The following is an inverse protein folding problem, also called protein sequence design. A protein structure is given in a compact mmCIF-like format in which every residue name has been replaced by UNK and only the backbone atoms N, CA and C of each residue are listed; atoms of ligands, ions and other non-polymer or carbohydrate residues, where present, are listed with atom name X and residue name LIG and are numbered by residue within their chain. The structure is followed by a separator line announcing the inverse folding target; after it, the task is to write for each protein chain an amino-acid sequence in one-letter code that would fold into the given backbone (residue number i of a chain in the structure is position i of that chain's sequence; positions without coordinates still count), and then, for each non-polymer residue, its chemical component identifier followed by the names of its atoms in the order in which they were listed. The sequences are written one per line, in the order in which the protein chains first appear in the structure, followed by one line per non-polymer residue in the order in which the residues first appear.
data_IF_718210910525
#
_entry.id   IF_718210910525
#
_cell.length_a   1.000
_cell.length_b   1.000
_cell.length_c   1.000
_cell.angle_alpha   90.00
_cell.angle_beta   90.00
_cell.angle_gamma   90.00
#
_symmetry.space_group_name_H-M   'P 1'
#
loop_
_entity.id
_entity.type
_entity.pdbx_description
1 polymer ?
#
# COMPACT_ATOMS: atom_id res chain seq x y z
N UNK A 1 1.47 -17.59 19.05
CA UNK A 1 1.45 -18.31 17.31
C UNK A 1 1.77 -17.18 16.45
N UNK A 2 3.11 -17.53 15.52
CA UNK A 2 2.97 -17.23 14.47
C UNK A 2 1.81 -16.03 13.29
N UNK A 3 1.76 -15.04 13.07
CA UNK A 3 0.80 -14.31 12.51
C UNK A 3 1.31 -14.77 10.85
N UNK A 4 1.43 -15.68 10.17
CA UNK A 4 2.19 -15.62 8.72
C UNK A 4 2.07 -14.80 7.97
N UNK A 5 0.34 -13.59 8.16
CA UNK A 5 0.30 -12.86 6.64
C UNK A 5 0.62 -11.25 7.44
N UNK A 6 1.56 -11.35 8.55
CA UNK A 6 2.00 -10.18 8.90
C UNK A 6 2.96 -9.60 7.83
N UNK A 7 3.10 -8.49 7.67
CA UNK A 7 3.59 -7.87 6.88
C UNK A 7 5.27 -6.85 7.56
N UNK A 8 5.30 -7.11 8.60
CA UNK A 8 6.24 -6.96 9.16
C UNK A 8 5.93 -6.41 10.72
N UNK A 9 7.21 -6.10 11.21
CA UNK A 9 7.27 -5.74 12.42
C UNK A 9 6.63 -4.35 13.54
N UNK A 10 6.26 -3.93 14.01
CA UNK A 10 6.47 -2.50 14.36
C UNK A 10 7.60 -1.77 15.32
N UNK A 11 8.04 -0.71 14.64
CA UNK A 11 9.32 -0.50 15.05
C UNK A 11 9.48 0.42 16.13
N UNK A 12 8.40 0.88 16.66
CA UNK A 12 8.07 1.36 18.12
C UNK A 12 7.94 3.41 17.39
N UNK A 13 8.55 3.23 16.11
CA UNK A 13 8.70 4.36 15.88
C UNK A 13 7.22 5.10 14.91
N UNK A 14 6.94 6.75 14.53
CA UNK A 14 5.80 7.25 14.06
C UNK A 14 6.44 8.13 13.13
N UNK A 15 5.86 8.48 12.12
CA UNK A 15 5.98 9.12 11.26
C UNK A 15 5.61 10.98 11.54
N UNK A 16 6.02 11.64 10.85
CA UNK A 16 5.08 13.17 11.45
C UNK A 16 3.67 13.56 11.26
N UNK A 17 3.11 12.50 10.58
CA UNK A 17 1.65 12.56 10.21
C UNK A 17 0.81 11.63 11.61
N UNK A 18 2.10 10.59 12.41
CA UNK A 18 1.31 9.91 13.49
C UNK A 18 1.38 8.19 12.80
N UNK A 19 2.02 7.79 11.50
CA UNK A 19 1.61 6.33 11.42
C UNK A 19 2.95 5.86 11.64
N UNK A 20 2.25 4.60 12.05
CA UNK A 20 3.13 3.56 12.64
C UNK A 20 4.07 2.94 11.34
N UNK A 21 5.40 2.95 11.78
CA UNK A 21 6.58 2.53 11.34
C UNK A 21 7.08 1.29 10.90
N UNK A 22 6.73 0.41 10.18
CA UNK A 22 6.92 -1.24 10.67
C UNK A 22 8.24 -1.72 9.28
N UNK A 23 9.00 -2.65 10.15
CA UNK A 23 10.01 -3.05 9.13
C UNK A 23 9.64 -4.83 8.63
N UNK A 24 9.54 -4.55 7.06
CA UNK A 24 8.96 -5.13 6.41
C UNK A 24 9.89 -6.84 6.76
N UNK A 25 8.97 -7.95 6.76
CA UNK A 25 9.32 -8.96 7.03
C UNK A 25 9.51 -10.02 5.54
N UNK A 26 9.14 -9.50 4.52
CA UNK A 26 9.13 -9.98 3.04
C UNK A 26 9.21 -9.03 1.99
N UNK A 27 9.41 -9.43 0.72
CA UNK A 27 9.66 -8.78 0.06
C UNK A 27 8.23 -8.28 -0.71
N UNK A 28 7.71 -6.65 -1.36
CA UNK A 28 6.53 -6.31 -1.31
C UNK A 28 6.87 -6.47 -2.79
N UNK A 29 5.92 -7.19 -3.74
CA UNK A 29 6.30 -7.37 -5.42
C UNK A 29 4.88 -6.88 -6.39
N UNK A 30 5.13 -6.27 -7.44
CA UNK A 30 4.37 -6.18 -8.42
C UNK A 30 3.68 -7.26 -9.24
N UNK A 31 3.04 -6.73 -9.82
CA UNK A 31 2.19 -8.23 -10.78
C UNK A 31 2.94 -8.86 -11.18
N UNK A 32 4.03 -8.35 -11.69
CA UNK A 32 5.00 -9.14 -12.58
C UNK A 32 6.28 -9.95 -11.93
N UNK A 33 6.10 -10.12 -10.67
CA UNK A 33 6.73 -11.12 -9.66
C UNK A 33 8.24 -9.74 -9.07
N UNK A 34 8.19 -8.64 -10.04
CA UNK A 34 9.32 -7.85 -9.30
C UNK A 34 9.30 -7.09 -7.88
N UNK A 35 10.28 -7.67 -7.17
CA UNK A 35 10.58 -6.77 -5.91
C UNK A 35 10.42 -5.12 -6.17
N UNK A 36 9.39 -4.43 -5.96
CA UNK A 36 9.30 -3.38 -5.53
C UNK A 36 9.82 -2.56 -4.14
N UNK A 37 9.69 -3.19 -2.90
CA UNK A 37 10.19 -2.75 -1.78
C UNK A 37 10.65 -4.42 -1.03
N UNK A 38 11.95 -4.25 -0.99
CA UNK A 38 12.59 -5.63 -0.52
C UNK A 38 12.49 -5.65 0.87
N UNK A 39 12.34 -6.97 1.57
CA UNK A 39 12.74 -7.37 3.02
C UNK A 39 13.49 -6.38 3.86
N UNK A 40 12.57 -6.46 4.92
CA UNK A 40 13.33 -5.33 5.93
C UNK A 40 13.58 -3.36 6.00
N UNK A 41 13.20 -3.67 4.45
CA UNK A 41 13.20 -2.07 4.36
C UNK A 41 11.64 -1.34 5.48
N UNK A 42 12.03 -0.53 6.42
CA UNK A 42 11.14 0.71 7.00
C UNK A 42 9.98 1.18 6.35
N UNK A 43 8.90 0.97 6.21
CA UNK A 43 7.90 1.76 5.89
C UNK A 43 6.59 2.49 6.74
N UNK A 44 5.91 3.00 6.38
CA UNK A 44 4.75 3.43 7.08
C UNK A 44 3.03 3.31 6.33
N UNK A 45 3.43 3.24 5.26
CA UNK A 45 2.64 2.83 3.71
C UNK A 45 2.93 1.59 2.80
N UNK A 46 2.08 1.23 1.84
CA UNK A 46 2.46 0.41 1.19
C UNK A 46 1.35 0.41 0.19
N UNK A 47 1.05 2.04 -0.78
CA UNK A 47 0.46 1.86 -1.54
C UNK A 47 -0.08 1.02 -3.18
N UNK A 48 -0.47 0.82 -3.48
CA UNK A 48 -1.17 0.11 -4.79
C UNK A 48 -1.89 1.11 -5.80
N UNK A 49 -1.47 0.79 -7.05
CA UNK A 49 -2.79 1.42 -7.74
C UNK A 49 -3.51 0.36 -8.48
N UNK A 50 -4.45 0.71 -8.36
CA UNK A 50 -5.63 -0.47 -9.33
C UNK A 50 -6.55 0.07 -10.04
N UNK A 51 -6.56 -0.81 -11.22
CA UNK A 51 -7.32 0.11 -12.60
C UNK A 51 -9.06 -0.26 -12.10
N UNK A 52 -9.65 0.70 -11.97
CA UNK A 52 -11.11 0.69 -12.26
C UNK A 52 -11.86 0.13 -12.84
N UNK A 53 -13.23 -0.52 -12.83
CA UNK A 53 -14.38 -0.63 -13.86
C UNK A 53 -14.36 0.70 -14.87
N UNK A 54 -14.61 1.69 -14.28
CA UNK A 54 -14.44 2.83 -15.28
C UNK A 54 -13.16 3.30 -15.68
N UNK A 55 -12.63 2.79 -15.83
CA UNK A 55 -10.89 3.01 -16.69
C UNK A 55 -10.42 4.10 -16.19
N UNK A 56 -10.52 4.74 -14.81
CA UNK A 56 -9.61 4.91 -14.03
C UNK A 56 -9.03 4.04 -13.08
N UNK A 57 -7.82 5.34 -12.83
CA UNK A 57 -6.57 4.18 -11.54
C UNK A 57 -6.83 4.94 -9.88
N UNK A 58 -6.98 4.07 -9.16
CA UNK A 58 -6.45 5.02 -7.53
C UNK A 58 -5.56 4.21 -7.06
N UNK A 59 -4.78 4.82 -6.00
CA UNK A 59 -4.14 4.60 -4.88
C UNK A 59 -4.52 4.18 -3.94
N UNK A 60 -4.16 2.82 -3.38
CA UNK A 60 -4.76 2.94 -2.05
C UNK A 60 -3.78 2.21 -1.35
N UNK A 61 -3.54 2.15 0.13
CA UNK A 61 -3.34 1.58 1.15
C UNK A 61 -3.24 0.23 1.07
N UNK A 62 -2.17 -0.85 0.85
CA UNK A 62 -2.84 -2.08 1.23
C UNK A 62 -2.46 -2.72 2.71
N UNK A 63 -2.02 -2.26 2.96
CA UNK A 63 -1.76 -2.41 4.60
C UNK A 63 -2.89 -2.42 5.45
N UNK A 64 -3.21 -3.04 6.13
CA UNK A 64 -4.28 -2.74 7.01
C UNK A 64 -4.42 -4.02 8.52
N UNK A 65 -4.63 -3.78 9.27
CA UNK A 65 -4.06 -4.41 10.29
C UNK A 65 -2.71 -5.66 10.32
N UNK A 66 -1.71 -4.84 9.80
CA UNK A 66 -0.77 -5.61 9.33
C UNK A 66 -0.65 -6.69 9.11
N UNK A 67 -1.57 -6.32 7.81
CA UNK A 67 -2.15 -7.65 6.55
C UNK A 67 -1.98 -7.00 5.63
N UNK A 68 -1.04 -7.52 4.55
CA UNK A 68 -1.33 -7.44 2.86
C UNK A 68 -2.50 -7.53 2.12
N UNK A 69 -3.26 -7.28 1.57
CA UNK A 69 -4.60 -7.17 0.99
C UNK A 69 -4.38 -7.27 -0.19
N UNK A 70 -5.04 -7.65 -0.85
CA UNK A 70 -4.69 -8.25 -3.09
C UNK A 70 -5.20 -7.26 -3.08
N UNK A 71 -5.28 -7.12 -4.54
CA UNK A 71 -5.67 -6.12 -5.77
C UNK A 71 -6.99 -6.03 -5.45
N UNK A 72 -7.49 -7.49 -5.47
CA UNK A 72 -9.14 -7.90 -5.95
C UNK A 72 -9.79 -8.03 -4.58
N UNK A 73 -9.07 -7.92 -3.43
CA UNK A 73 -9.83 -7.64 -1.86
C UNK A 73 -9.95 -5.72 -1.88
N UNK A 74 -8.94 -5.41 -2.31
CA UNK A 74 -8.89 -3.66 -1.95
C UNK A 74 -9.63 -2.99 -3.07
N UNK A 75 -9.66 -3.76 -4.32
CA UNK A 75 -11.47 -3.33 -5.13
C UNK A 75 -12.34 -3.33 -4.90
N UNK A 76 -12.88 -4.72 -4.12
CA UNK A 76 -13.90 -4.96 -3.96
C UNK A 76 -14.47 -4.04 -2.35
N UNK A 77 -13.53 -3.94 -1.41
CA UNK A 77 -13.80 -3.04 -0.70
C UNK A 77 -14.14 -1.37 -1.03
N UNK A 78 -13.32 -0.94 -1.47
CA UNK A 78 -13.77 0.37 -3.09
C UNK A 78 -15.21 0.22 -2.85
N UNK A 79 -15.52 -0.57 -3.94
CA UNK A 79 -16.70 -0.58 -4.21
C UNK A 79 -18.16 -0.65 -3.68
N UNK A 80 -17.70 -1.37 -2.08
CA UNK A 80 -18.33 -1.39 -1.37
C UNK A 80 -18.53 -0.27 -0.36
N UNK A 81 -17.56 0.65 -0.42
CA UNK A 81 -17.32 1.82 0.37
C UNK A 81 -16.88 1.60 1.76
N UNK A 82 -15.96 0.53 1.77
CA UNK A 82 -15.07 0.37 3.08
C UNK A 82 -13.91 1.06 3.20
N UNK A 83 -13.42 0.95 2.16
CA UNK A 83 -11.97 2.00 2.16
C UNK A 83 -12.40 3.14 0.95
N UNK A 84 -11.13 4.13 1.32
CA UNK A 84 -11.55 5.14 0.60
C UNK A 84 -10.11 5.12 0.50
N UNK A 85 -9.92 5.08 -0.89
CA UNK A 85 -8.26 5.21 -2.16
C UNK A 85 -7.94 7.19 -1.75
N UNK A 86 -6.72 7.03 -1.57
CA UNK A 86 -5.96 7.99 -1.02
C UNK A 86 -5.75 9.21 -2.36
N UNK A 87 -6.10 8.53 -3.65
CA UNK A 87 -6.16 9.65 -4.77
C UNK A 87 -7.02 8.91 -5.81
N UNK A 88 -7.38 9.60 -6.72
CA UNK A 88 -7.75 9.25 -8.01
C UNK A 88 -7.10 9.84 -9.37
N UNK A 89 -6.95 8.88 -10.26
CA UNK A 89 -6.09 9.60 -11.47
C UNK A 89 -6.91 8.92 -13.03
N UNK A 90 -6.27 9.54 -14.36
CA UNK A 90 -7.08 9.43 -15.42
C UNK A 90 -5.91 8.18 -15.98
N UNK A 91 -4.77 8.06 -15.46
CA UNK A 91 -3.59 6.89 -15.99
C UNK A 91 -2.86 6.57 -15.35
N UNK A 92 -2.38 5.79 -15.49
CA UNK A 92 -1.51 4.55 -14.51
C UNK A 92 -0.37 5.76 -13.99
N UNK A 93 0.37 5.97 -14.91
CA UNK A 93 1.59 6.82 -14.57
C UNK A 93 1.42 8.06 -13.59
N UNK A 94 0.37 8.81 -14.00
CA UNK A 94 -0.09 9.55 -12.79
C UNK A 94 -0.44 9.32 -11.55
N UNK A 95 -1.28 7.99 -11.32
CA UNK A 95 -1.30 7.32 -10.09
C UNK A 95 0.00 6.90 -9.45
N UNK A 96 1.08 6.41 -9.91
CA UNK A 96 2.61 5.51 -10.08
C UNK A 96 3.04 7.18 -9.31
N UNK A 97 3.26 8.11 -9.96
CA UNK A 97 3.98 9.32 -9.57
C UNK A 97 3.55 10.21 -8.28
N UNK A 98 1.84 10.06 -8.24
CA UNK A 98 1.58 10.44 -7.15
C UNK A 98 1.53 9.63 -5.54
N UNK A 99 1.88 8.19 -5.90
CA UNK A 99 1.92 7.43 -4.54
C UNK A 99 3.45 7.76 -4.25
N UNK A 100 4.62 7.90 -5.33
CA UNK A 100 6.12 7.92 -5.19
C UNK A 100 6.02 9.46 -4.37
N UNK A 101 5.12 10.17 -4.53
CA UNK A 101 5.33 11.69 -4.13
C UNK A 101 4.54 11.89 -2.45
N UNK A 102 3.69 10.80 -2.12
CA UNK A 102 2.97 10.82 -0.99
C UNK A 102 3.95 10.30 -0.05
N UNK A 103 4.62 8.94 -0.92
CA UNK A 103 5.75 8.44 0.30
C UNK A 103 7.18 9.22 0.30
N UNK A 104 7.12 10.20 -0.27
CA UNK A 104 8.26 11.04 0.30
C UNK A 104 7.45 12.01 1.11
N UNK A 105 6.09 12.61 1.29
CA UNK A 105 5.83 13.48 2.29
C UNK A 105 5.17 12.68 3.51
N UNK A 106 5.64 11.27 3.86
CA UNK A 106 5.05 10.64 4.99
C UNK A 106 6.04 10.25 5.45
N UNK A 107 7.41 10.54 5.27
CA UNK A 107 8.74 10.24 5.81
C UNK A 107 9.32 11.26 7.22
#
# INVERSE_FOLDING_TARGET
MQNRNRVGKPTGKKTRAGRPIITLERDIKDKRGRTIIPKGSDVSEISLTIKMDKGNFINIPSVHNNKLYSEAKLKKAVKENRLIPTSHHKTEKAAIEAAKKRSRNLK
#
